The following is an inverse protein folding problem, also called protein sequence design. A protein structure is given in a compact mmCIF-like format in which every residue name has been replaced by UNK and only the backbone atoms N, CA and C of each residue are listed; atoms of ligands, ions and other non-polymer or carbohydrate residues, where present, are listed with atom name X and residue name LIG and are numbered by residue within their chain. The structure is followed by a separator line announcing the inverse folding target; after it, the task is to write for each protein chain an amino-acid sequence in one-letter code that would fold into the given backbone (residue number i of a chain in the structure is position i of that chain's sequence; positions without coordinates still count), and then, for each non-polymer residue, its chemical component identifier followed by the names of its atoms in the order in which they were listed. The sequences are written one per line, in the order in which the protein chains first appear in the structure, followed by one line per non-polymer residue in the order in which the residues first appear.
data_IF_569354955604
#
_entry.id   IF_569354955604
#
_cell.length_a   1.000
_cell.length_b   1.000
_cell.length_c   1.000
_cell.angle_alpha   90.00
_cell.angle_beta   90.00
_cell.angle_gamma   90.00
#
_symmetry.space_group_name_H-M   'P 1'
#
loop_
_entity.id
_entity.type
_entity.pdbx_description
1 polymer ?
#
# COMPACT_ATOMS: atom_id res chain seq x y z
N UNK A 1 -2.53 13.74 -13.06
CA UNK A 1 -1.12 13.50 -11.75
C UNK A 1 -1.56 12.33 -11.14
N UNK A 2 -0.66 11.31 -11.14
CA UNK A 2 -0.62 10.17 -10.40
C UNK A 2 -0.53 10.06 -8.79
N UNK A 3 -1.43 9.25 -8.18
CA UNK A 3 -1.32 9.76 -6.41
C UNK A 3 -1.56 7.70 -6.22
N UNK A 4 -0.34 7.92 -4.88
CA UNK A 4 -0.28 6.23 -4.60
C UNK A 4 -0.73 6.51 -3.38
N UNK A 5 -1.64 5.39 -2.34
CA UNK A 5 -2.22 5.77 -1.85
C UNK A 5 -0.74 5.07 -0.41
N UNK A 6 -0.46 4.46 -0.96
CA UNK A 6 0.77 3.91 -0.07
C UNK A 6 0.60 3.15 1.58
N UNK A 7 -0.58 2.25 1.77
CA UNK A 7 -1.44 1.85 2.79
C UNK A 7 -2.55 1.18 2.14
N UNK A 8 -2.49 -0.05 0.97
CA UNK A 8 -3.57 -0.80 0.68
C UNK A 8 -3.63 -1.98 1.51
N UNK A 9 -4.61 -1.70 2.76
CA UNK A 9 -5.15 -2.98 3.86
C UNK A 9 -6.05 -3.26 4.23
N UNK A 10 -6.63 -4.11 4.65
CA UNK A 10 -8.06 -4.69 5.15
C UNK A 10 -8.79 -2.82 5.76
N UNK A 11 -7.65 -2.15 6.47
CA UNK A 11 -8.71 -1.32 6.99
C UNK A 11 -8.46 0.35 6.27
N UNK A 12 -8.46 -0.06 4.92
CA UNK A 12 -8.36 1.19 4.16
C UNK A 12 -9.37 0.84 3.14
N UNK A 13 -10.20 -0.37 3.24
CA UNK A 13 -11.76 -0.97 2.83
C UNK A 13 -12.64 -0.70 3.20
N UNK A 14 -13.62 0.07 2.66
CA UNK A 14 -14.79 -0.34 3.19
C UNK A 14 -16.04 -0.80 2.00
N UNK A 15 -16.68 -1.23 2.32
CA UNK A 15 -17.83 -2.16 2.03
C UNK A 15 -19.39 -1.37 2.24
N UNK A 16 -20.14 -0.96 1.29
CA UNK A 16 -21.41 -0.48 1.35
C UNK A 16 -22.79 -1.80 1.39
N UNK A 17 -23.52 -1.10 2.15
CA UNK A 17 -24.70 -2.11 1.91
C UNK A 17 -25.14 -3.10 0.83
N UNK A 18 -25.03 -2.50 -0.31
CA UNK A 18 -24.65 -2.17 -1.57
C UNK A 18 -23.83 -3.57 -2.30
N UNK A 19 -22.39 -3.22 -1.58
CA UNK A 19 -21.87 -4.46 -2.44
C UNK A 19 -20.96 -3.70 -2.73
N UNK A 20 -20.65 -1.57 -2.42
CA UNK A 20 -19.49 -1.17 -3.19
C UNK A 20 -18.36 -1.07 -2.80
N UNK A 21 -17.54 -1.31 -3.07
CA UNK A 21 -16.16 -1.28 -2.43
C UNK A 21 -15.59 0.05 -2.63
N UNK A 22 -14.96 0.96 -1.41
CA UNK A 22 -14.50 1.91 -1.72
C UNK A 22 -12.76 1.94 -0.71
N UNK A 23 -12.23 2.58 -1.11
CA UNK A 23 -10.88 3.15 -0.79
C UNK A 23 -10.71 4.10 0.30
N UNK A 24 -10.70 4.04 1.65
CA UNK A 24 -10.48 5.18 2.97
C UNK A 24 -9.06 5.67 3.41
N UNK A 25 -8.97 5.57 4.55
CA UNK A 25 -7.48 5.71 5.11
C UNK A 25 -6.43 6.53 4.37
N UNK A 26 -6.53 7.84 3.47
CA UNK A 26 -5.83 8.55 2.72
C UNK A 26 -4.61 9.20 3.52
N UNK A 27 -4.31 9.04 4.84
CA UNK A 27 -3.18 9.63 5.60
C UNK A 27 -2.01 9.66 5.11
N UNK A 28 -1.77 8.50 3.99
CA UNK A 28 -0.40 8.09 3.63
C UNK A 28 -0.36 8.27 2.55
N UNK A 29 -1.02 9.13 2.12
CA UNK A 29 -1.52 8.80 0.29
C UNK A 29 -0.24 10.17 0.12
N UNK A 30 -0.02 10.73 -1.63
CA UNK A 30 0.85 11.34 -1.50
C UNK A 30 0.84 10.78 -3.44
N UNK A 31 1.62 12.20 -3.73
CA UNK A 31 1.24 12.44 -5.44
C UNK A 31 2.84 11.64 -5.87
N UNK A 32 3.19 10.69 -6.70
CA UNK A 32 4.73 10.12 -7.40
C UNK A 32 5.57 11.19 -7.29
N UNK A 33 5.24 11.99 -7.55
CA UNK A 33 6.47 13.07 -7.45
C UNK A 33 7.15 13.05 -6.21
N UNK A 34 6.25 13.27 -5.15
CA UNK A 34 6.79 13.14 -4.05
C UNK A 34 6.63 11.94 -2.87
N UNK A 35 7.04 10.70 -3.44
CA UNK A 35 6.69 9.61 -3.29
C UNK A 35 8.27 8.94 -3.13
N UNK A 36 9.14 8.96 -2.13
CA UNK A 36 10.30 8.40 -1.90
C UNK A 36 10.38 7.42 -0.54
N UNK A 37 11.70 7.19 -0.48
CA UNK A 37 12.25 6.31 0.34
C UNK A 37 12.03 6.97 1.71
N UNK A 38 12.81 7.94 1.71
CA UNK A 38 12.50 8.89 2.97
C UNK A 38 11.02 9.57 3.38
N UNK A 39 10.37 9.38 2.58
CA UNK A 39 8.82 9.70 2.34
C UNK A 39 7.99 8.76 2.96
N UNK A 40 8.16 7.81 2.78
CA UNK A 40 7.76 6.12 3.25
C UNK A 40 8.11 5.80 4.18
N UNK A 41 9.36 5.82 4.73
CA UNK A 41 10.18 5.79 6.15
C UNK A 41 9.55 6.94 7.01
N UNK A 42 9.16 8.05 6.56
CA UNK A 42 8.75 8.82 7.97
C UNK A 42 7.14 8.35 7.72
N UNK A 43 6.80 7.59 7.84
CA UNK A 43 5.30 7.18 7.65
C UNK A 43 4.93 5.52 8.25
N UNK A 44 6.79 5.52 8.21
CA UNK A 44 6.28 3.54 8.71
C UNK A 44 5.61 2.87 10.35
N UNK A 45 5.50 4.28 10.86
CA UNK A 45 4.36 4.21 12.26
C UNK A 45 3.10 4.02 12.25
N UNK A 46 2.56 4.47 10.92
CA UNK A 46 0.96 4.33 10.49
C UNK A 46 0.80 3.40 9.38
N UNK A 47 1.38 3.19 8.89
CA UNK A 47 1.63 1.93 8.05
C UNK A 47 1.28 1.07 8.32
N UNK A 48 0.72 -0.19 7.54
CA UNK A 48 0.10 -1.08 7.57
C UNK A 48 1.25 -2.13 7.98
N UNK A 49 1.82 -3.03 8.15
CA UNK A 49 3.51 -3.78 8.18
C UNK A 49 3.22 -5.00 6.92
N UNK A 50 2.31 -5.21 6.33
CA UNK A 50 1.79 -5.40 4.90
C UNK A 50 2.17 -4.84 3.72
N UNK A 51 2.18 -3.51 3.95
CA UNK A 51 1.97 -2.97 2.85
C UNK A 51 3.81 -1.99 2.45
N UNK A 52 4.51 -2.55 3.55
CA UNK A 52 5.68 -2.05 3.23
C UNK A 52 6.22 -3.24 2.63
N UNK A 53 7.45 -2.83 1.51
CA UNK A 53 7.41 -3.40 0.27
C UNK A 53 8.93 -3.87 0.68
N UNK A 54 9.18 -4.78 0.03
CA UNK A 54 11.11 -5.17 0.17
C UNK A 54 12.03 -3.84 -0.02
N UNK A 55 12.20 -3.16 -1.16
CA UNK A 55 12.57 -2.43 -2.31
C UNK A 55 12.44 -1.08 -0.94
N UNK A 56 11.46 -1.02 -0.25
CA UNK A 56 11.79 0.13 0.81
C UNK A 56 12.86 -0.04 1.74
N UNK A 57 13.09 -1.40 1.94
CA UNK A 57 14.36 -1.90 3.36
C UNK A 57 15.74 -1.78 2.52
N UNK A 58 15.84 -1.64 1.41
CA UNK A 58 17.52 -1.57 0.62
C UNK A 58 17.84 -0.44 0.85
N UNK A 59 19.09 -0.63 2.13
CA UNK A 59 20.06 0.45 2.59
C UNK A 59 20.76 1.55 1.42
N UNK A 60 20.96 0.40 0.02
CA UNK A 60 22.32 1.22 -0.71
C UNK A 60 21.68 1.96 -2.03
N UNK A 61 20.32 1.76 -1.55
CA UNK A 61 19.67 1.66 -2.92
C UNK A 61 19.28 3.69 -3.23
N UNK A 62 19.14 3.94 -4.62
CA UNK A 62 18.74 5.34 -4.76
C UNK A 62 17.11 5.40 -4.70
N UNK A 63 16.98 6.41 -4.35
CA UNK A 63 15.13 6.51 -4.33
C UNK A 63 14.65 5.82 -5.54
N UNK A 64 13.12 5.50 -5.59
CA UNK A 64 12.70 4.74 -6.68
C UNK A 64 12.91 5.34 -7.77
N UNK A 65 12.68 4.19 -8.60
CA UNK A 65 12.23 4.31 -9.97
C UNK A 65 11.09 4.75 -10.42
N UNK A 66 10.54 4.83 -11.79
CA UNK A 66 9.25 4.84 -11.99
C UNK A 66 8.48 3.54 -11.74
N UNK A 67 9.16 2.28 -12.42
CA UNK A 67 8.35 0.69 -11.94
C UNK A 67 7.88 0.69 -10.15
N UNK A 68 9.28 0.84 -9.76
CA UNK A 68 9.18 0.42 -8.06
C UNK A 68 7.88 1.52 -7.93
N UNK A 69 7.94 2.37 -7.72
CA UNK A 69 6.78 3.79 -7.61
C UNK A 69 5.23 2.97 -8.42
N UNK A 70 5.41 2.30 -9.08
CA UNK A 70 3.90 1.51 -9.30
C UNK A 70 3.76 0.44 -8.62
N UNK A 71 4.85 0.03 -8.35
CA UNK A 71 4.61 -1.65 -7.28
C UNK A 71 4.12 -1.65 -5.83
N UNK A 72 4.37 -0.63 -5.27
CA UNK A 72 3.58 -0.09 -3.91
C UNK A 72 2.60 -0.42 -3.64
N UNK A 73 1.47 0.19 -4.49
CA UNK A 73 0.49 -0.03 -4.32
C UNK A 73 -0.25 -1.46 -4.47
N UNK A 74 0.89 -2.27 -5.39
CA UNK A 74 0.20 -3.22 -6.21
C UNK A 74 0.86 -4.42 -5.41
N UNK A 75 2.00 -4.11 -4.54
CA UNK A 75 2.02 -5.45 -3.46
C UNK A 75 1.44 -5.15 -2.10
N UNK A 76 1.29 -4.11 -1.83
CA UNK A 76 0.39 -4.07 -0.78
C UNK A 76 -1.34 -5.05 -1.21
N UNK A 77 -1.80 -4.28 -2.39
CA UNK A 77 -3.07 -5.21 -2.38
C UNK A 77 -2.82 -6.43 -2.58
N UNK A 78 -1.49 -7.27 -3.13
CA UNK A 78 -0.87 -8.65 -3.54
C UNK A 78 -1.56 -9.42 -2.11
N UNK A 79 -0.68 -8.53 -1.03
CA UNK A 79 -0.62 -8.75 0.43
C UNK A 79 -1.82 -8.92 1.22
N UNK A 80 -2.88 -7.79 0.84
CA UNK A 80 -4.02 -7.65 0.71
C UNK A 80 -5.03 -9.17 0.73
N UNK A 81 -4.85 -9.35 -0.45
CA UNK A 81 -5.53 -10.67 -1.11
C UNK A 81 -4.97 -12.02 -0.90
N UNK A 82 -3.90 -12.21 -0.39
CA UNK A 82 -3.31 -13.27 0.14
C UNK A 82 -3.68 -14.15 1.62
N UNK A 83 -3.80 -12.51 2.46
CA UNK A 83 -4.23 -12.29 3.36
C UNK A 83 -5.98 -12.81 3.76
N UNK A 84 -6.32 -12.17 2.66
CA UNK A 84 -8.21 -12.67 2.48
C UNK A 84 -8.38 -14.46 2.52
N UNK A 85 -7.56 -14.60 1.50
CA UNK A 85 -7.45 -16.03 0.86
C UNK A 85 -7.34 -17.28 2.36
N UNK A 86 -6.63 -16.40 3.30
CA UNK A 86 -6.49 -17.49 4.36
C UNK A 86 -7.82 -17.18 5.37
N UNK A 87 -8.10 -16.34 5.32
CA UNK A 87 -10.07 -16.12 5.76
C UNK A 87 -11.10 -16.60 5.14
N UNK A 88 -11.10 -17.02 3.85
CA UNK A 88 -12.19 -17.61 2.44
C UNK A 88 -11.71 -18.48 2.55
N UNK A 89 -10.77 -19.25 2.67
CA UNK A 89 -11.02 -20.73 2.69
C UNK A 89 -12.55 -21.31 3.42
N UNK A 90 -13.13 -21.30 2.59
CA UNK A 90 -14.21 -22.48 2.50
C UNK A 90 -13.79 -23.73 1.92
N UNK A 91 -13.49 -24.62 3.06
CA UNK A 91 -14.25 -26.44 2.44
C UNK A 91 -15.20 -26.20 1.75
#
# INVERSE_FOLDING_TARGET
TSISHNNICLLSLYISLNGIWKLGNFECACRYDNLTKKYLSSLKMIRAEECITPEENEKDSTDFDKEEIYAIDVYAFGTLIRHLMTIVNVD
#
